data_IF_820549866895
#
_entry.id   IF_820549866895
#
_cell.length_a   1.000
_cell.length_b   1.000
_cell.length_c   1.000
_cell.angle_alpha   90.00
_cell.angle_beta   90.00
_cell.angle_gamma   90.00
#
_symmetry.space_group_name_H-M   'P 1'
#
loop_
_entity.id
_entity.type
_entity.pdbx_description
1 polymer ?
#
# COMPACT_ATOMS: atom_id res chain seq x y z
N UNK A 1 25.76 5.60 -0.05
CA UNK A 1 25.68 7.24 -0.13
C UNK A 1 25.87 7.42 2.00
N UNK A 2 26.08 9.19 2.17
CA UNK A 2 26.12 9.78 3.42
C UNK A 2 24.35 9.13 3.79
N UNK A 3 24.54 8.42 5.14
CA UNK A 3 23.10 8.28 5.80
C UNK A 3 22.15 9.16 5.21
N UNK A 4 22.81 10.35 6.05
CA UNK A 4 22.53 12.08 6.73
C UNK A 4 21.33 12.17 4.89
N UNK A 5 22.15 11.66 3.81
CA UNK A 5 21.58 12.35 2.68
C UNK A 5 20.64 11.22 2.24
N UNK A 6 20.58 10.59 2.56
CA UNK A 6 19.65 9.01 2.10
C UNK A 6 18.45 9.74 3.23
N UNK A 7 17.91 9.78 4.32
CA UNK A 7 17.32 10.37 4.96
C UNK A 7 16.34 11.82 4.38
N UNK A 8 17.53 12.35 4.21
CA UNK A 8 16.90 13.62 3.86
C UNK A 8 16.15 13.54 2.56
N UNK A 9 16.97 12.99 1.87
CA UNK A 9 15.54 12.75 0.13
C UNK A 9 14.66 12.34 0.68
N UNK A 10 14.17 11.04 1.06
CA UNK A 10 13.23 10.83 1.85
C UNK A 10 11.79 11.53 2.20
N UNK A 11 12.42 12.37 3.38
CA UNK A 11 12.21 13.39 4.06
C UNK A 11 11.42 14.37 3.36
N UNK A 12 12.55 15.61 2.21
CA UNK A 12 11.69 15.47 1.36
C UNK A 12 10.64 15.25 0.12
N UNK A 13 10.92 13.76 -0.37
CA UNK A 13 10.09 13.12 -0.82
C UNK A 13 8.63 13.41 -0.28
N UNK A 14 8.54 12.55 0.89
CA UNK A 14 7.07 12.27 1.78
C UNK A 14 6.83 13.86 1.69
N UNK A 15 7.52 15.06 2.47
CA UNK A 15 7.45 16.53 2.27
C UNK A 15 6.33 16.97 1.03
N UNK A 16 6.85 16.68 0.10
CA UNK A 16 6.37 16.66 -1.89
C UNK A 16 5.01 16.13 -1.26
N UNK A 17 4.67 15.17 -1.29
CA UNK A 17 3.73 13.81 -1.59
C UNK A 17 2.87 14.56 -0.31
N UNK A 18 3.09 14.72 0.84
CA UNK A 18 2.17 15.66 1.84
C UNK A 18 1.72 16.64 1.25
N UNK A 19 2.51 17.81 0.51
CA UNK A 19 2.42 18.83 -0.16
C UNK A 19 1.06 18.67 -1.28
N UNK A 20 1.43 17.53 -2.27
CA UNK A 20 0.27 17.50 -3.14
C UNK A 20 -0.84 16.51 -2.39
N UNK A 21 -1.09 16.02 -1.25
CA UNK A 21 -1.93 15.68 -1.08
C UNK A 21 -3.18 16.23 -0.30
N UNK A 22 -2.49 17.11 0.16
CA UNK A 22 -2.95 18.60 1.19
C UNK A 22 -3.39 19.55 0.08
N UNK A 23 -3.19 19.95 -1.35
CA UNK A 23 -3.57 20.75 -2.26
C UNK A 23 -4.62 19.61 -2.68
N UNK A 24 -5.23 18.59 -2.82
CA UNK A 24 -5.68 17.47 -3.55
C UNK A 24 -7.12 17.55 -2.69
N UNK A 25 -7.02 17.45 -1.49
CA UNK A 25 -7.75 17.71 -0.69
C UNK A 25 -8.17 19.21 -0.22
N UNK A 26 -8.35 20.37 -0.29
CA UNK A 26 -8.12 21.64 -0.41
C UNK A 26 -9.13 21.45 -1.43
N UNK A 27 -8.87 21.06 -2.96
CA UNK A 27 -9.47 21.44 -3.86
C UNK A 27 -10.58 20.05 -4.49
N UNK A 28 -11.05 19.52 -3.23
CA UNK A 28 -11.81 18.09 -3.42
C UNK A 28 -12.88 18.15 -4.60
N UNK A 29 -12.61 19.40 -4.83
CA UNK A 29 -14.18 19.43 -6.11
C UNK A 29 -13.96 19.80 -7.27
N UNK A 30 -12.47 20.10 -7.73
CA UNK A 30 -11.85 20.65 -8.53
C UNK A 30 -12.08 19.46 -9.45
N UNK A 31 -11.92 19.76 -10.78
CA UNK A 31 -12.13 18.78 -12.15
C UNK A 31 -10.47 18.20 -12.44
N UNK A 32 -9.43 19.19 -11.91
CA UNK A 32 -8.16 18.39 -11.37
C UNK A 32 -8.23 16.90 -10.92
N UNK A 33 -8.65 16.74 -9.68
CA UNK A 33 -8.72 15.78 -9.05
C UNK A 33 -9.90 15.01 -8.59
N UNK A 34 -10.80 15.56 -9.38
CA UNK A 34 -12.00 14.33 -9.55
C UNK A 34 -12.21 13.96 -11.26
N UNK A 35 -10.71 13.45 -11.62
CA UNK A 35 -10.80 13.16 -13.52
C UNK A 35 -10.59 11.69 -13.34
N UNK A 36 -10.83 11.17 -14.78
CA UNK A 36 -10.66 9.34 -14.33
C UNK A 36 -9.43 9.29 -14.70
N UNK A 37 -8.75 9.75 -15.12
CA UNK A 37 -7.18 9.53 -15.29
C UNK A 37 -6.47 9.28 -13.87
N UNK A 38 -6.74 10.14 -12.84
CA UNK A 38 -6.35 10.21 -11.80
C UNK A 38 -6.74 8.79 -10.53
N UNK A 39 -8.38 8.51 -11.28
CA UNK A 39 -8.82 7.27 -10.45
C UNK A 39 -8.35 6.06 -11.27
N UNK A 40 -7.49 5.85 -12.68
CA UNK A 40 -7.09 4.73 -13.03
C UNK A 40 -5.31 5.15 -12.22
N UNK A 41 -4.73 5.90 -12.39
CA UNK A 41 -3.03 5.85 -11.75
C UNK A 41 -3.42 5.83 -10.47
N UNK A 42 -4.41 5.65 -9.57
CA UNK A 42 -4.80 5.56 -8.13
C UNK A 42 -4.96 3.74 -8.34
N UNK A 43 -5.44 2.67 -9.24
CA UNK A 43 -5.11 1.70 -9.19
C UNK A 43 -3.98 1.26 -9.39
N UNK A 44 -2.97 1.87 -9.74
CA UNK A 44 -1.52 1.47 -9.66
C UNK A 44 -0.77 1.12 -8.02
N UNK A 45 -1.58 1.62 -7.31
CA UNK A 45 -1.26 0.98 -5.53
C UNK A 45 -1.13 -0.40 -5.81
N UNK A 46 -1.62 -1.13 -6.42
CA UNK A 46 -1.09 -2.41 -6.45
C UNK A 46 0.23 -2.91 -6.29
N UNK A 47 0.75 -2.07 -7.08
CA UNK A 47 2.23 -2.21 -7.43
C UNK A 47 3.03 -1.87 -6.12
N UNK A 48 3.51 -2.51 -5.15
CA UNK A 48 4.20 -2.07 -3.87
C UNK A 48 5.08 -2.89 -4.32
N UNK A 49 6.45 -2.52 -3.15
CA UNK A 49 7.41 -3.09 -2.69
C UNK A 49 7.52 -4.56 -2.88
N UNK A 50 6.52 -5.60 -2.68
CA UNK A 50 6.71 -6.63 -3.47
C UNK A 50 6.39 -7.40 -4.54
N UNK A 51 5.76 -6.41 -5.29
CA UNK A 51 5.60 -6.81 -6.72
C UNK A 51 7.06 -6.29 -7.54
N UNK A 52 7.75 -4.87 -6.61
CA UNK A 52 9.48 -4.67 -6.97
C UNK A 52 10.18 -5.74 -7.13
N UNK A 53 10.47 -6.56 -5.21
CA UNK A 53 11.40 -7.14 -4.60
C UNK A 53 11.03 -8.73 -5.15
N UNK A 54 9.76 -9.21 -5.22
CA UNK A 54 9.16 -10.48 -6.11
C UNK A 54 9.51 -10.71 -7.47
N UNK A 55 9.13 -9.31 -8.23
CA UNK A 55 9.34 -10.08 -9.98
C UNK A 55 11.15 -9.91 -10.08
N UNK A 56 11.80 -9.24 -9.70
CA UNK A 56 13.21 -9.25 -9.80
C UNK A 56 13.88 -10.00 -9.24
N UNK A 57 13.24 -10.81 -7.70
CA UNK A 57 14.21 -12.09 -7.76
C UNK A 57 13.57 -13.70 -8.29
N UNK A 58 12.51 -13.27 -8.73
CA UNK A 58 11.82 -14.14 -9.72
C UNK A 58 12.47 -14.29 -11.03
N UNK A 59 13.15 -12.98 -11.74
CA UNK A 59 13.79 -12.80 -12.73
C UNK A 59 15.49 -13.20 -12.39
N UNK A 60 15.90 -12.75 -11.29
CA UNK A 60 17.02 -13.51 -11.17
C UNK A 60 17.33 -15.42 -10.94
N UNK A 61 16.14 -16.08 -10.48
CA UNK A 61 16.31 -17.29 -10.11
C UNK A 61 15.81 -18.30 -11.47
N UNK A 62 14.89 -17.26 -12.17
CA UNK A 62 13.64 -18.12 -12.67
C UNK A 62 13.85 -17.36 -14.45
N UNK A 63 14.08 -16.10 -14.60
CA UNK A 63 13.59 -15.60 -15.63
C UNK A 63 12.42 -14.73 -15.92
N UNK A 64 12.08 -15.34 -16.97
CA UNK A 64 10.61 -14.55 -17.97
C UNK A 64 9.39 -15.34 -16.83
N UNK A 65 9.62 -16.41 -15.58
CA UNK A 65 8.48 -16.60 -14.63
C UNK A 65 7.61 -15.71 -13.86
N UNK A 66 7.91 -14.14 -13.95
CA UNK A 66 7.47 -13.37 -12.72
C UNK A 66 6.11 -12.77 -13.84
N UNK A 67 6.48 -12.89 -15.46
CA UNK A 67 5.51 -12.99 -16.02
C UNK A 67 3.87 -13.25 -16.17
N UNK A 68 3.71 -14.06 -16.29
CA UNK A 68 1.90 -14.84 -15.47
C UNK A 68 1.48 -14.17 -14.94
N UNK A 69 2.22 -13.89 -13.60
CA UNK A 69 1.60 -12.89 -12.19
C UNK A 69 1.13 -11.42 -13.10
N UNK A 70 1.36 -10.46 -13.62
CA UNK A 70 1.22 -9.55 -14.36
C UNK A 70 -0.11 -10.06 -15.81
N UNK A 71 0.24 -10.92 -16.53
CA UNK A 71 -0.34 -10.80 -17.74
C UNK A 71 -1.44 -11.67 -17.08
N UNK A 72 -1.90 -12.24 -16.50
CA UNK A 72 -3.09 -12.85 -15.47
C UNK A 72 -4.26 -11.78 -15.55
N UNK A 73 -3.91 -10.79 -14.51
CA UNK A 73 -4.63 -9.69 -14.07
C UNK A 73 -4.95 -8.75 -15.73
N UNK A 74 -3.95 -8.93 -16.66
CA UNK A 74 -4.10 -7.87 -18.24
C UNK A 74 -5.72 -8.83 -18.58
N UNK A 75 -5.41 -10.10 -18.97
CA UNK A 75 -6.48 -10.79 -19.38
C UNK A 75 -7.75 -10.77 -18.70
N UNK A 76 -7.78 -10.68 -17.81
CA UNK A 76 -8.73 -10.64 -16.57
C UNK A 76 -9.09 -9.06 -16.15
N UNK A 77 -9.00 -8.74 -16.35
CA UNK A 77 -9.21 -6.95 -16.13
C UNK A 77 -10.74 -6.69 -17.04
N UNK A 78 -10.81 -7.55 -18.36
CA UNK A 78 -11.69 -6.59 -18.95
C UNK A 78 -13.12 -7.31 -18.30
N UNK A 79 -13.07 -8.82 -17.55
CA UNK A 79 -14.34 -9.51 -16.79
C UNK A 79 -14.54 -9.04 -15.22
N UNK A 80 -13.04 -8.61 -14.66
CA UNK A 80 -12.97 -8.19 -13.55
C UNK A 80 -13.64 -6.30 -13.86
N UNK A 81 -14.37 -6.12 -14.84
CA UNK A 81 -14.67 -3.95 -13.93
C UNK A 81 -16.08 -4.58 -14.13
N UNK A 82 -16.96 -5.49 -14.97
CA UNK A 82 -18.46 -5.88 -14.68
C UNK A 82 -18.20 -5.85 -13.24
N UNK A 83 -17.66 -6.73 -12.27
CA UNK A 83 -17.83 -6.98 -11.20
C UNK A 83 -17.25 -5.82 -10.38
N UNK A 84 -16.43 -5.23 -10.71
CA UNK A 84 -16.30 -3.89 -10.02
C UNK A 84 -17.35 -3.20 -9.59
N UNK A 85 -17.79 -2.88 -11.05
CA UNK A 85 -18.87 -1.75 -11.24
C UNK A 85 -19.97 -2.13 -10.20
N UNK A 86 -20.49 -3.27 -10.02
CA UNK A 86 -21.36 -4.00 -9.35
C UNK A 86 -21.33 -3.78 -7.58
N UNK A 87 -19.94 -4.05 -7.49
CA UNK A 87 -19.51 -3.65 -5.79
C UNK A 87 -19.46 -2.53 -5.71
N UNK A 88 -19.03 -1.50 -6.40
CA UNK A 88 -19.07 0.35 -6.21
C UNK A 88 -20.05 0.68 -5.82
N UNK A 89 -21.38 -0.10 -6.83
CA UNK A 89 -22.48 0.99 -6.79
C UNK A 89 -23.61 0.55 -5.26
N UNK A 90 -22.98 -0.92 -4.81
CA UNK A 90 -23.60 -1.45 -3.51
C UNK A 90 -22.52 -0.84 -2.84
N UNK A 91 -21.50 -0.61 -2.25
CA UNK A 91 -20.92 0.30 -1.47
C UNK A 91 -21.51 1.13 -1.64
N UNK A 92 -21.49 2.04 -2.57
CA UNK A 92 -22.27 3.45 -2.68
C UNK A 92 -23.27 3.77 -1.77
N UNK A 93 -24.14 2.70 -2.45
CA UNK A 93 -25.81 2.74 -1.90
C UNK A 93 -26.19 2.63 -0.80
N UNK A 94 -24.86 1.51 -0.19
CA UNK A 94 -25.11 1.17 1.55
C UNK A 94 -24.18 2.08 2.45
N UNK A 95 -23.33 3.34 1.68
CA UNK A 95 -22.36 3.60 2.81
C UNK A 95 -21.51 2.73 3.16
N UNK A 96 -20.98 1.84 2.77
CA UNK A 96 -20.25 0.73 3.11
C UNK A 96 -18.80 1.03 2.83
N UNK A 97 -18.08 1.40 3.46
CA UNK A 97 -16.74 1.52 3.20
C UNK A 97 -15.25 0.07 3.36
N UNK A 98 -15.86 -1.03 4.07
CA UNK A 98 -15.26 -1.96 4.18
C UNK A 98 -15.50 -3.01 3.92
N UNK A 99 -14.95 -4.57 3.43
CA UNK A 99 -14.88 -5.77 2.73
C UNK A 99 -15.50 -6.47 3.44
N UNK A 100 -15.41 -6.72 4.79
CA UNK A 100 -16.32 -6.94 5.54
C UNK A 100 -17.67 -6.98 5.91
N UNK A 101 -18.36 -5.46 6.04
CA UNK A 101 -19.21 -5.08 5.98
C UNK A 101 -19.70 -5.41 4.56
N UNK A 102 -19.24 -5.11 3.65
CA UNK A 102 -19.95 -5.28 2.55
C UNK A 102 -20.09 -7.13 2.48
N UNK A 103 -19.72 -7.98 2.70
CA UNK A 103 -20.03 -9.59 2.98
C UNK A 103 -21.16 -9.43 3.98
N UNK A 104 -20.75 -8.54 5.15
CA UNK A 104 -22.07 -8.97 5.91
C UNK A 104 -23.89 -8.65 5.74
N UNK A 105 -23.74 -7.42 4.35
CA UNK A 105 -24.59 -7.07 4.28
C UNK A 105 -25.54 -8.06 2.79
N UNK A 106 -24.65 -8.53 2.10
CA UNK A 106 -24.76 -9.70 1.42
C UNK A 106 -25.46 -11.17 1.78
N UNK A 107 -25.06 -11.21 2.78
CA UNK A 107 -25.59 -12.19 3.50
C UNK A 107 -26.59 -12.02 5.23
N UNK A 108 -27.07 -10.79 4.60
CA UNK A 108 -28.24 -10.24 5.83
C UNK A 108 -28.23 -10.02 6.96
N UNK A 109 -26.93 -9.10 6.75
CA UNK A 109 -26.38 -8.66 7.70
C UNK A 109 -26.32 -9.06 9.09
N UNK A 110 -25.14 -10.82 8.59
CA UNK A 110 -25.15 -10.99 10.20
C UNK A 110 -23.66 -10.74 10.47
N UNK A 111 -23.88 -10.14 11.62
CA UNK A 111 -22.68 -9.68 12.43
C UNK A 111 -21.33 -10.56 12.74
N UNK A 112 -21.40 -11.86 12.95
CA UNK A 112 -20.92 -12.44 13.34
C UNK A 112 -19.91 -12.94 12.08
N UNK A 113 -20.46 -12.90 10.33
CA UNK A 113 -19.90 -12.99 9.42
C UNK A 113 -18.80 -11.68 9.46
N UNK A 114 -19.44 -10.55 9.52
CA UNK A 114 -18.90 -9.42 9.46
C UNK A 114 -17.23 -9.77 10.25
N UNK A 115 -17.47 -9.93 11.51
CA UNK A 115 -16.29 -9.78 12.30
C UNK A 115 -15.33 -11.41 12.09
N UNK A 116 -16.04 -12.25 11.61
CA UNK A 116 -15.06 -13.38 11.03
C UNK A 116 -14.12 -12.88 9.87
N UNK A 117 -14.75 -12.33 9.00
CA UNK A 117 -14.01 -11.37 7.60
C UNK A 117 -12.76 -10.20 8.56
N UNK A 118 -13.07 -9.72 9.22
CA UNK A 118 -12.61 -8.80 9.25
C UNK A 118 -11.14 -9.32 10.12
N UNK A 119 -11.74 -10.55 11.01
CA UNK A 119 -10.24 -11.37 11.39
C UNK A 119 -9.67 -11.98 10.28
N UNK A 120 -9.80 -12.19 9.36
CA UNK A 120 -8.75 -13.11 8.42
C UNK A 120 -8.56 -11.68 7.86
N UNK A 121 -9.23 -10.96 7.38
CA UNK A 121 -8.29 -9.29 6.99
C UNK A 121 -7.44 -9.03 7.48
N UNK A 122 -7.72 -9.01 9.04
CA UNK A 122 -6.58 -8.64 9.64
C UNK A 122 -5.20 -9.44 9.93
N UNK A 123 -5.72 -10.78 10.52
CA UNK A 123 -4.43 -12.08 10.24
C UNK A 123 -3.66 -12.09 8.65
N UNK A 124 -4.29 -11.25 7.54
CA UNK A 124 -3.74 -11.17 6.10
C UNK A 124 -2.79 -9.97 6.28
N UNK A 125 -3.15 -8.98 6.60
CA UNK A 125 -3.42 -7.87 6.54
C UNK A 125 -1.65 -6.90 7.40
N UNK A 126 -1.88 -7.63 8.38
CA UNK A 126 -0.68 -7.47 9.31
C UNK A 126 0.85 -8.38 9.18
N UNK A 127 0.90 -9.50 8.64
CA UNK A 127 2.26 -10.06 8.17
C UNK A 127 2.00 -9.57 6.71
N UNK A 128 1.78 -8.82 6.20
CA UNK A 128 1.84 -7.85 4.76
C UNK A 128 2.11 -6.97 4.93
N UNK A 129 2.00 -5.85 6.07
CA UNK A 129 2.59 -4.92 6.46
C UNK A 129 3.88 -4.55 7.07
N UNK A 130 4.38 -5.94 8.07
CA UNK A 130 5.19 -6.52 8.13
C UNK A 130 6.44 -6.99 7.34
N UNK A 131 6.02 -7.50 6.23
CA UNK A 131 6.87 -7.78 5.02
C UNK A 131 7.30 -6.62 3.97
N UNK A 132 6.35 -5.67 4.08
CA UNK A 132 6.56 -4.42 3.45
C UNK A 132 7.97 -3.95 3.92
N UNK A 133 7.36 -3.47 5.72
CA UNK A 133 8.40 -3.20 6.23
C UNK A 133 10.02 -3.69 6.30
N UNK A 134 9.87 -4.88 6.23
CA UNK A 134 11.29 -5.71 6.43
C UNK A 134 11.88 -5.20 4.99
N UNK A 135 10.78 -5.15 4.20
CA UNK A 135 11.88 -4.87 2.43
C UNK A 135 12.34 -3.67 2.75
N UNK A 136 11.42 -2.44 3.60
CA UNK A 136 12.08 -1.27 3.32
C UNK A 136 13.52 -1.15 4.07
N UNK A 137 13.49 -1.80 4.98
CA UNK A 137 14.99 -2.11 6.05
C UNK A 137 15.99 -2.49 5.24
N UNK A 138 15.64 -3.71 4.54
CA UNK A 138 16.61 -4.17 3.58
C UNK A 138 17.20 -3.38 2.95
N UNK A 139 16.20 -2.37 1.75
CA UNK A 139 16.73 -1.57 0.87
C UNK A 139 17.84 -0.53 1.48
N UNK A 140 17.58 0.09 2.45
CA UNK A 140 17.93 0.93 3.83
C UNK A 140 19.47 0.25 3.76
N UNK A 141 19.20 -0.85 4.39
CA UNK A 141 20.86 -1.56 5.22
C UNK A 141 21.46 -1.07 3.31
N UNK A 142 21.19 -2.12 2.36
CA UNK A 142 22.26 -1.93 1.09
C UNK A 142 22.26 -0.58 0.50
N UNK A 143 21.42 0.47 0.67
CA UNK A 143 21.58 1.77 0.25
C UNK A 143 22.85 2.58 1.33
N UNK A 144 22.89 1.73 2.28
CA UNK A 144 23.66 3.13 3.47
C UNK A 144 25.46 2.00 3.51
N UNK A 145 25.53 0.93 2.58
CA UNK A 145 26.39 0.60 2.71
C UNK A 145 27.42 -0.29 4.23
N UNK A 146 26.78 -0.69 5.10
CA UNK A 146 26.54 -0.91 5.99
C UNK A 146 26.37 -2.77 5.81
N UNK A 147 27.20 -2.94 4.77
CA UNK A 147 27.73 -4.68 5.10
C UNK A 147 28.45 -4.89 6.69
N UNK A 148 27.60 -5.68 6.98
CA UNK A 148 27.70 -5.89 8.83
C UNK A 148 27.80 -5.42 9.84
N UNK A 149 26.79 -3.84 10.11
CA UNK A 149 26.44 -3.78 11.71
C UNK A 149 25.27 -4.64 12.16
N UNK A 150 25.70 -5.67 12.97
CA UNK A 150 24.37 -6.58 13.71
C UNK A 150 24.08 -5.65 14.69
N UNK A 151 23.20 -4.51 14.72
CA UNK A 151 22.71 -3.38 15.50
C UNK A 151 22.59 -4.21 16.78
N UNK A 152 23.00 -4.13 17.84
CA UNK A 152 22.54 -4.89 19.11
C UNK A 152 22.00 -4.05 19.98
N UNK A 153 21.24 -2.78 19.60
CA UNK A 153 20.45 -1.83 20.44
C UNK A 153 19.44 -1.40 19.28
N UNK A 154 18.28 -1.34 19.63
CA UNK A 154 16.68 -0.66 18.66
C UNK A 154 16.79 0.64 18.40
N UNK A 155 17.72 1.58 18.83
CA UNK A 155 18.10 3.20 18.91
C UNK A 155 18.80 3.40 17.73
N UNK A 156 20.16 2.26 17.54
CA UNK A 156 20.94 2.83 16.32
C UNK A 156 20.52 2.26 14.87
N UNK A 157 19.61 1.56 15.02
CA UNK A 157 18.68 1.34 13.73
C UNK A 157 18.02 2.61 13.22
N UNK A 158 18.51 2.53 11.83
CA UNK A 158 17.95 3.83 10.77
C UNK A 158 16.78 3.26 10.29
N UNK A 159 16.39 1.82 10.23
CA UNK A 159 15.17 1.19 10.41
C UNK A 159 14.21 1.81 11.19
N UNK A 160 14.22 1.60 12.48
CA UNK A 160 13.20 1.93 13.53
C UNK A 160 12.99 3.80 12.99
N UNK A 161 13.73 4.97 12.77
CA UNK A 161 13.63 6.19 12.26
C UNK A 161 12.44 5.91 11.58
N UNK A 162 13.17 5.27 10.31
CA UNK A 162 11.99 5.34 8.80
C UNK A 162 10.87 4.72 9.50
N UNK A 163 10.71 3.59 9.92
CA UNK A 163 9.15 3.16 10.31
C UNK A 163 8.47 3.97 11.34
N UNK A 164 9.41 4.78 12.08
CA UNK A 164 8.76 5.95 13.31
C UNK A 164 8.03 7.07 12.14
N UNK A 165 8.78 7.53 11.39
CA UNK A 165 8.57 8.13 10.66
C UNK A 165 7.25 8.05 9.45
N UNK A 166 7.30 6.81 9.40
CA UNK A 166 6.22 5.85 8.51
C UNK A 166 4.77 6.14 9.13
N UNK A 167 5.03 5.78 9.86
CA UNK A 167 3.94 5.68 11.22
C UNK A 167 3.38 6.85 11.28
N UNK A 168 4.30 7.85 11.79
CA UNK A 168 3.51 9.24 12.03
C UNK A 168 2.81 9.79 10.94
N UNK A 169 3.34 9.63 9.62
CA UNK A 169 2.59 9.77 8.06
C UNK A 169 1.09 8.84 7.98
N UNK A 170 1.15 7.49 8.52
CA UNK A 170 -0.30 6.93 8.36
C UNK A 170 -1.15 7.44 9.27
N UNK A 171 -0.65 7.97 10.32
CA UNK A 171 -1.81 8.62 11.37
C UNK A 171 -2.01 9.81 10.63
N UNK A 172 -1.16 10.36 10.63
CA UNK A 172 -1.68 11.82 10.44
C UNK A 172 -2.50 11.44 8.87
N UNK A 173 -2.36 10.68 8.00
CA UNK A 173 -3.35 11.02 6.97
C UNK A 173 -4.62 9.98 7.00
N UNK A 174 -3.99 8.94 7.56
CA UNK A 174 -5.35 7.58 7.98
C UNK A 174 -6.33 8.25 9.15
N UNK A 175 -6.37 8.91 9.36
CA UNK A 175 -7.23 9.79 10.35
C UNK A 175 -7.94 10.98 10.24
N UNK A 176 -7.72 11.38 8.96
CA UNK A 176 -8.45 12.50 8.24
C UNK A 176 -9.48 11.66 7.60
N UNK A 177 -11.17 12.11 8.17
CA UNK A 177 -12.39 11.66 7.09
C UNK A 177 -12.57 12.77 6.02
#
# INVERSE_FOLDING_TARGET
MSNYALVVIIVVYLAVLFYIAFLAERKKQSKWVNNPYVYTLSLAVYCSAWTYYGSVGIAANSGVNFLPIYLGPVIAAPLWIVVLRKIIRISKQHKISSIADFISLRYGNNRFLGALVTFICLLGTLPYISLQLKAVSETFEIMSDETSYVSTSAIDDSTFYVALLLAVFATFFGTQK
#
